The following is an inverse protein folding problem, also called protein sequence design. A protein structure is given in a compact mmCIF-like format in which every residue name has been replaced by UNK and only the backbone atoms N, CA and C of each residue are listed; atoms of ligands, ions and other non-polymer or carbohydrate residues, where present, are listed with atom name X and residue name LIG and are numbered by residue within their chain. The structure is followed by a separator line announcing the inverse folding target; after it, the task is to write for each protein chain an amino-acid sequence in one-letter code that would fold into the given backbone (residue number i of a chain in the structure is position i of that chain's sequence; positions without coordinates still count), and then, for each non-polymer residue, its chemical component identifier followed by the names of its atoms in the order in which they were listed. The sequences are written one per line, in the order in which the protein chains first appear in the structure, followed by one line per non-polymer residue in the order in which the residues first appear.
data_IF_337553191422
#
_entry.id   IF_337553191422
#
_cell.length_a   1.000
_cell.length_b   1.000
_cell.length_c   1.000
_cell.angle_alpha   90.00
_cell.angle_beta   90.00
_cell.angle_gamma   90.00
#
_symmetry.space_group_name_H-M   'P 1'
#
loop_
_entity.id
_entity.type
_entity.pdbx_description
1 polymer ?
#
# COMPACT_ATOMS: atom_id res chain seq x y z
N UNK A 1 6.61 5.39 -20.11
CA UNK A 1 6.06 5.23 -18.57
C UNK A 1 5.23 4.08 -18.69
N UNK A 2 5.20 3.34 -17.46
CA UNK A 2 4.60 2.47 -17.37
C UNK A 2 4.04 1.99 -15.93
N UNK A 3 2.82 1.33 -15.41
CA UNK A 3 2.30 1.35 -14.04
C UNK A 3 2.34 -0.17 -13.86
N UNK A 4 2.54 -0.54 -12.56
CA UNK A 4 2.48 -2.04 -11.84
C UNK A 4 1.76 -1.58 -10.92
N UNK A 5 0.45 -2.35 -10.82
CA UNK A 5 -0.07 -2.35 -10.05
C UNK A 5 -0.51 -3.83 -8.93
N UNK A 6 0.00 -3.86 -8.05
CA UNK A 6 -0.74 -4.58 -6.76
C UNK A 6 -2.16 -4.43 -6.33
N UNK A 7 -2.91 -5.36 -6.67
CA UNK A 7 -4.48 -4.89 -6.52
C UNK A 7 -5.04 -5.78 -5.38
N UNK A 8 -5.75 -5.12 -4.44
CA UNK A 8 -6.65 -5.90 -3.25
C UNK A 8 -5.31 -6.94 -2.53
N UNK A 9 -4.40 -6.36 -2.15
CA UNK A 9 -3.87 -6.85 -0.90
C UNK A 9 -4.39 -7.22 0.12
N UNK A 10 -4.98 -8.29 0.76
CA UNK A 10 -5.02 -8.53 1.88
C UNK A 10 -4.50 -9.16 2.90
N UNK A 11 -5.01 -8.25 4.51
CA UNK A 11 -4.02 -8.55 5.38
C UNK A 11 -4.77 -7.97 6.66
N UNK A 12 -4.51 -8.87 7.97
CA UNK A 12 -4.87 -8.67 8.93
C UNK A 12 -4.53 -7.93 10.04
N UNK A 13 -4.71 -6.96 10.65
CA UNK A 13 -4.31 -5.60 10.94
C UNK A 13 -4.77 -5.11 12.63
N UNK A 14 -3.91 -4.12 13.09
CA UNK A 14 -4.64 -3.78 14.47
C UNK A 14 -4.84 -2.04 14.34
N UNK A 15 -5.47 -2.17 13.17
CA UNK A 15 -5.22 -0.16 12.79
C UNK A 15 -6.70 0.40 13.26
N UNK A 16 -6.56 1.50 14.14
CA UNK A 16 -8.06 2.30 14.39
C UNK A 16 -8.09 3.07 15.43
N UNK A 17 -9.18 3.79 15.99
CA UNK A 17 -8.88 4.82 16.73
C UNK A 17 -9.62 4.43 18.25
N UNK A 18 -10.35 3.16 17.94
CA UNK A 18 -10.89 2.88 19.41
C UNK A 18 -10.43 1.46 19.52
N UNK A 19 -10.27 1.18 21.10
CA UNK A 19 -9.67 0.24 21.78
C UNK A 19 -9.87 -1.34 21.25
N UNK A 20 -11.34 -1.97 20.73
CA UNK A 20 -11.57 -2.90 20.01
C UNK A 20 -11.07 -3.16 18.48
N UNK A 21 -10.77 -2.12 18.24
CA UNK A 21 -10.14 -1.75 16.89
C UNK A 21 -8.81 -2.71 16.91
N UNK A 22 -7.54 -1.63 18.00
CA UNK A 22 -6.88 -2.15 18.05
C UNK A 22 -6.20 -3.51 18.70
N UNK A 23 -7.45 -4.31 19.67
CA UNK A 23 -6.76 -5.23 20.32
C UNK A 23 -7.42 -6.63 19.21
N UNK A 24 -8.51 -6.47 18.81
CA UNK A 24 -9.12 -7.74 18.11
C UNK A 24 -8.53 -7.44 16.92
N UNK A 25 -8.38 -6.11 16.07
CA UNK A 25 -7.90 -6.06 14.94
C UNK A 25 -9.36 -6.08 13.99
N UNK A 26 -8.93 -6.44 12.43
CA UNK A 26 -9.76 -6.59 11.44
C UNK A 26 -9.29 -6.31 9.65
N UNK A 27 -9.81 -6.67 9.07
CA UNK A 27 -9.19 -7.14 7.44
C UNK A 27 -9.19 -5.66 7.10
N UNK A 28 -7.75 -5.68 6.13
CA UNK A 28 -7.26 -4.61 5.32
C UNK A 28 -7.01 -4.71 3.91
N UNK A 29 -7.62 -4.29 2.78
CA UNK A 29 -7.01 -4.31 1.58
C UNK A 29 -6.09 -2.90 1.15
N UNK A 30 -5.19 -2.72 0.40
CA UNK A 30 -4.31 -2.58 0.20
C UNK A 30 -3.95 -2.88 -1.33
N UNK A 31 -4.16 -1.27 -2.47
CA UNK A 31 -3.29 -1.51 -3.43
C UNK A 31 -2.25 -0.70 -3.62
N UNK A 32 -1.02 -1.04 -4.41
CA UNK A 32 -0.23 0.01 -4.72
C UNK A 32 0.47 -0.36 -6.43
N UNK A 33 -0.37 1.38 -6.95
CA UNK A 33 0.15 1.14 -8.14
C UNK A 33 1.78 2.14 -8.05
N UNK A 34 2.05 1.50 -9.52
CA UNK A 34 4.13 1.92 -9.04
C UNK A 34 3.90 2.49 -10.87
N UNK A 35 4.47 3.85 -11.23
CA UNK A 35 4.97 4.33 -12.23
C UNK A 35 6.39 4.29 -12.50
N UNK A 36 6.70 4.10 -13.69
CA UNK A 36 8.30 3.86 -13.66
C UNK A 36 8.26 3.44 -15.49
N UNK A 37 9.43 4.29 -15.91
CA UNK A 37 9.77 3.53 -17.26
C UNK A 37 9.74 2.40 -17.45
N UNK A 38 9.62 1.70 -18.62
CA UNK A 38 9.53 0.20 -18.79
C UNK A 38 10.61 -0.38 -19.76
N UNK A 39 10.61 1.03 -20.45
CA UNK A 39 11.28 0.54 -21.85
C UNK A 39 12.75 -0.28 -21.69
N UNK A 40 13.54 -0.01 -21.11
CA UNK A 40 14.68 -1.10 -20.36
C UNK A 40 14.58 -2.26 -19.83
N UNK A 41 13.54 -2.43 -19.31
CA UNK A 41 12.98 -3.42 -18.27
C UNK A 41 12.56 -4.98 -19.72
N UNK A 42 11.97 -3.76 -20.72
CA UNK A 42 10.51 -5.12 -21.79
C UNK A 42 11.44 -5.54 -22.96
N UNK A 43 12.91 -3.93 -22.98
CA UNK A 43 13.52 -4.47 -23.92
C UNK A 43 14.56 -5.97 -23.74
N UNK A 44 15.30 -5.88 -22.93
CA UNK A 44 16.15 -7.11 -21.94
C UNK A 44 15.04 -7.84 -21.69
N UNK A 45 14.43 -7.91 -20.98
CA UNK A 45 13.27 -9.02 -20.41
C UNK A 45 14.29 -9.31 -18.98
N UNK A 46 14.86 -8.39 -18.04
CA UNK A 46 15.72 -8.20 -17.36
C UNK A 46 14.68 -7.72 -16.10
N UNK A 47 15.08 -8.39 -14.70
CA UNK A 47 13.84 -8.30 -13.87
C UNK A 47 14.98 -7.01 -12.64
N UNK A 48 15.86 -7.26 -12.96
CA UNK A 48 16.85 -6.32 -12.22
C UNK A 48 16.63 -4.59 -12.82
N UNK A 49 16.14 -4.64 -13.70
CA UNK A 49 15.37 -3.38 -14.57
C UNK A 49 14.20 -2.69 -13.92
N UNK A 50 14.10 -3.77 -13.50
CA UNK A 50 11.98 -3.40 -13.09
C UNK A 50 11.95 -2.88 -11.22
N UNK A 51 10.62 -3.02 -10.78
CA UNK A 51 10.34 -3.12 -9.57
C UNK A 51 9.91 -4.81 -9.52
N UNK A 52 10.65 -5.29 -8.29
CA UNK A 52 9.87 -6.93 -8.17
C UNK A 52 9.04 -6.57 -7.31
N UNK A 53 7.88 -6.88 -7.62
CA UNK A 53 6.23 -6.62 -6.84
C UNK A 53 6.09 -7.82 -5.64
N UNK A 54 6.84 -8.90 -6.04
CA UNK A 54 7.03 -9.85 -4.43
C UNK A 54 7.61 -8.81 -3.46
N UNK A 55 8.79 -7.87 -3.63
CA UNK A 55 9.30 -6.99 -3.02
C UNK A 55 8.38 -6.13 -1.99
N UNK A 56 7.48 -5.60 -2.93
CA UNK A 56 6.82 -4.75 -2.52
C UNK A 56 5.16 -5.08 -1.56
N UNK A 57 5.67 -6.60 -1.87
CA UNK A 57 4.22 -7.11 -1.30
C UNK A 57 4.75 -8.01 0.32
N UNK A 58 6.18 -8.07 0.38
CA UNK A 58 6.52 -8.25 1.08
C UNK A 58 6.81 -6.91 2.25
N UNK A 59 7.32 -5.90 1.66
CA UNK A 59 7.18 -4.44 2.27
C UNK A 59 5.97 -4.26 2.63
N UNK A 60 4.60 -3.89 2.56
CA UNK A 60 3.08 -4.13 2.60
C UNK A 60 3.11 -4.85 3.76
N UNK A 61 3.18 -6.30 3.34
CA UNK A 61 2.80 -7.07 4.66
C UNK A 61 3.27 -6.63 5.93
N UNK A 62 4.80 -6.44 5.69
CA UNK A 62 5.62 -6.12 6.96
C UNK A 62 4.76 -4.76 7.39
N UNK A 63 4.84 -3.80 6.97
CA UNK A 63 4.07 -1.97 7.59
C UNK A 63 2.83 -3.00 8.01
N UNK A 64 1.97 -3.41 8.00
CA UNK A 64 0.39 -3.93 7.83
C UNK A 64 0.33 -4.59 9.35
N UNK A 65 1.31 -5.48 9.22
CA UNK A 65 1.11 -6.66 10.30
C UNK A 65 1.59 -6.02 11.40
N UNK A 66 2.84 -5.68 11.27
CA UNK A 66 3.46 -5.08 12.53
C UNK A 66 4.07 -4.20 12.91
N UNK A 67 3.29 -2.96 12.74
CA UNK A 67 2.46 -1.89 13.75
C UNK A 67 1.02 -1.27 13.84
N UNK A 68 1.20 -0.52 14.49
CA UNK A 68 -0.59 0.00 14.65
C UNK A 68 -0.13 1.31 15.06
N UNK A 69 -1.34 1.75 13.64
CA UNK A 69 -1.52 3.04 13.62
C UNK A 69 -2.83 3.42 14.09
N UNK A 70 -3.43 5.15 14.34
CA UNK A 70 -4.37 5.23 14.71
C UNK A 70 -5.82 5.27 13.59
N UNK A 71 -4.76 5.69 12.71
CA UNK A 71 -5.29 6.20 11.19
C UNK A 71 -4.91 5.37 10.07
N UNK A 72 -5.85 4.98 9.11
CA UNK A 72 -5.79 4.24 7.72
C UNK A 72 -4.86 5.34 7.01
N UNK A 73 -5.12 6.58 7.25
CA UNK A 73 -4.11 7.68 6.28
C UNK A 73 -2.54 7.59 7.00
N UNK A 74 -2.21 7.55 8.11
CA UNK A 74 -0.86 7.29 8.66
C UNK A 74 0.03 5.62 7.79
N UNK A 75 -0.86 5.18 8.01
CA UNK A 75 -0.97 3.41 7.35
C UNK A 75 -0.48 3.69 6.02
N UNK A 76 -1.25 4.68 4.90
CA UNK A 76 -1.39 4.90 3.89
C UNK A 76 -0.28 5.46 3.06
N UNK A 77 0.50 6.46 3.94
CA UNK A 77 1.76 7.21 3.66
C UNK A 77 3.13 6.58 4.40
N UNK A 78 2.52 5.76 5.57
CA UNK A 78 4.25 5.13 5.96
C UNK A 78 4.49 3.74 4.75
N UNK A 79 3.45 2.92 3.87
CA UNK A 79 3.81 2.27 2.88
C UNK A 79 4.62 3.48 1.57
N UNK A 80 3.78 4.32 1.40
CA UNK A 80 4.15 4.99 0.31
C UNK A 80 5.15 5.61 0.72
N UNK A 81 5.77 5.96 1.95
CA UNK A 81 7.30 6.91 1.85
C UNK A 81 8.20 5.55 1.96
N UNK A 82 7.90 4.34 2.45
CA UNK A 82 8.89 3.02 2.28
C UNK A 82 9.34 2.59 1.24
N UNK A 83 8.06 2.57 0.63
CA UNK A 83 8.04 2.17 -1.48
C UNK A 83 9.33 3.22 -2.23
N UNK A 84 9.00 4.32 -1.84
CA UNK A 84 9.98 5.18 -2.21
C UNK A 84 11.32 5.33 -2.31
N UNK A 85 11.41 4.83 -0.24
CA UNK A 85 12.91 4.98 -0.16
C UNK A 85 13.59 3.68 -0.49
N UNK A 86 12.94 2.77 -0.74
CA UNK A 86 13.27 1.68 -1.04
C UNK A 86 13.63 1.25 -2.40
N UNK A 87 12.55 1.66 -3.74
CA UNK A 87 12.80 1.37 -4.77
C UNK A 87 12.92 2.72 -5.71
N UNK A 88 13.64 2.40 -6.85
CA UNK A 88 13.65 3.16 -8.07
C UNK A 88 12.45 3.18 -8.92
N UNK A 89 11.44 4.84 -8.35
CA UNK A 89 10.54 4.37 -9.14
C UNK A 89 9.98 6.26 -9.07
N UNK A 90 8.93 6.51 -9.93
CA UNK A 90 8.71 8.43 -10.48
C UNK A 90 7.42 8.14 -9.41
N UNK A 91 6.71 7.46 -9.16
CA UNK A 91 5.30 7.85 -8.79
C UNK A 91 5.36 6.68 -7.99
N UNK A 92 3.89 6.99 -6.90
CA UNK A 92 3.39 5.60 -5.84
C UNK A 92 2.42 6.16 -5.73
N UNK A 93 0.85 5.30 -5.64
CA UNK A 93 -0.39 6.09 -5.38
C UNK A 93 -0.42 4.28 -4.38
N UNK A 94 -0.96 4.83 -3.25
CA UNK A 94 -1.17 3.12 -2.31
C UNK A 94 -2.76 3.89 -1.72
N UNK A 95 -3.94 2.74 -2.11
CA UNK A 95 -4.73 3.04 -1.33
C UNK A 95 -5.33 1.71 0.17
N UNK A 96 -5.57 2.48 0.87
CA UNK A 96 -6.04 1.23 1.69
C UNK A 96 -7.84 1.07 2.39
N UNK A 97 -8.04 -0.12 2.84
CA UNK A 97 -9.16 -0.02 2.63
C UNK A 97 -9.58 -0.89 3.65
N UNK A 98 -10.68 -0.27 4.67
CA UNK A 98 -11.52 -0.26 5.69
C UNK A 98 -12.93 -1.66 5.49
N UNK A 99 -12.50 -2.85 4.91
CA UNK A 99 -14.12 -3.01 4.29
C UNK A 99 -15.17 -3.26 5.37
N UNK A 100 -14.78 -3.32 7.20
CA UNK A 100 -15.50 -3.59 7.92
C UNK A 100 -15.29 -2.54 9.15
N UNK A 101 -15.97 -1.77 9.03
CA UNK A 101 -15.88 -0.45 9.57
C UNK A 101 -17.16 0.12 10.47
N UNK A 102 -16.89 0.26 10.98
CA UNK A 102 -18.01 0.82 12.52
C UNK A 102 -18.78 2.09 12.09
N UNK A 103 -19.72 2.12 11.38
CA UNK A 103 -20.43 3.16 11.33
C UNK A 103 -22.11 2.89 11.55
N UNK A 104 -23.44 4.27 11.42
CA UNK A 104 -24.46 4.68 11.25
C UNK A 104 -24.97 4.34 9.99
N UNK A 105 -24.22 3.06 9.49
CA UNK A 105 -25.47 3.05 7.83
C UNK A 105 -24.57 1.50 7.23
N UNK A 106 -24.92 1.87 5.91
CA UNK A 106 -24.05 0.50 5.01
C UNK A 106 -23.33 1.26 4.28
N UNK A 107 -21.79 0.91 3.49
CA UNK A 107 -21.08 1.39 2.56
C UNK A 107 -20.08 -0.03 2.31
N UNK A 108 -19.75 -0.18 0.94
CA UNK A 108 -19.02 -0.98 0.66
C UNK A 108 -17.71 -1.19 1.57
N UNK A 109 -16.99 -0.13 2.07
CA UNK A 109 -15.34 -0.13 2.04
C UNK A 109 -15.54 1.45 2.77
N UNK A 110 -13.95 2.25 3.25
CA UNK A 110 -13.63 3.35 3.61
C UNK A 110 -12.26 3.06 3.15
N UNK A 111 -11.60 3.67 2.08
CA UNK A 111 -10.83 4.14 1.58
C UNK A 111 -10.12 5.48 1.62
N UNK A 112 -9.00 5.36 1.85
CA UNK A 112 -8.00 6.52 2.05
C UNK A 112 -6.73 6.12 0.69
N UNK A 113 -6.62 7.61 -0.31
CA UNK A 113 -5.26 7.16 -1.21
C UNK A 113 -4.51 8.15 -0.87
N UNK A 114 -2.87 8.18 -0.95
CA UNK A 114 -2.33 9.11 -1.08
C UNK A 114 -1.64 8.57 -2.67
N UNK A 115 -0.75 9.70 -2.79
CA UNK A 115 0.23 9.61 -4.10
C UNK A 115 1.56 10.80 -3.59
N UNK A 116 2.47 9.72 -3.81
CA UNK A 116 3.95 10.49 -3.35
C UNK A 116 4.70 10.12 -4.84
N UNK A 117 5.37 11.40 -5.29
CA UNK A 117 6.39 11.49 -6.26
C UNK A 117 7.93 11.31 -5.88
N UNK A 118 8.72 10.97 -6.68
CA UNK A 118 10.05 10.71 -6.37
C UNK A 118 10.49 12.47 -5.83
N UNK A 119 11.11 12.24 -5.20
CA UNK A 119 11.72 13.77 -5.00
C UNK A 119 13.09 14.32 -6.14
N UNK A 120 13.11 15.28 -6.28
CA UNK A 120 13.94 16.07 -7.45
C UNK A 120 15.06 16.49 -7.24
#
# INVERSE_FOLDING_TARGET
MGVIKLKNMQFYGYHGVYDHEKKLGSPFEVDVEITKPFNKASSSDDINLTVNYDAIFSLVNNIVTNSKYNLIETLADKIANKILSDHDLDKVVVRVRKPKVQISGILDTVEVETEKNKAQ
#
